data_IF_108765915791
#
_entry.id   IF_108765915791
#
_cell.length_a   1.000
_cell.length_b   1.000
_cell.length_c   1.000
_cell.angle_alpha   90.00
_cell.angle_beta   90.00
_cell.angle_gamma   90.00
#
_symmetry.space_group_name_H-M   'P 1'
#
loop_
_entity.id
_entity.type
_entity.pdbx_description
1 polymer ?
#
# COMPACT_ATOMS: atom_id res chain seq x y z
N UNK A 1 -1.96 8.51 -28.02
CA UNK A 1 -0.71 7.54 -27.21
C UNK A 1 -0.46 8.68 -26.82
N UNK A 2 -0.35 9.21 -25.43
CA UNK A 2 0.26 10.49 -24.98
C UNK A 2 1.90 10.29 -24.63
N UNK A 3 2.40 10.51 -25.81
CA UNK A 3 4.01 11.00 -26.10
C UNK A 3 4.54 11.16 -24.38
N UNK A 4 5.17 10.41 -24.01
CA UNK A 4 6.06 10.57 -22.64
C UNK A 4 6.91 11.98 -22.57
N UNK A 5 6.47 12.75 -21.71
CA UNK A 5 7.65 14.05 -21.86
C UNK A 5 8.69 13.62 -21.76
N UNK A 6 9.77 14.59 -22.73
CA UNK A 6 10.98 13.74 -21.98
C UNK A 6 11.72 14.35 -21.09
N UNK A 7 10.81 15.08 -20.62
CA UNK A 7 11.66 15.70 -19.30
C UNK A 7 11.19 15.00 -18.03
N UNK A 8 10.34 13.57 -18.32
CA UNK A 8 10.08 13.34 -16.86
C UNK A 8 10.75 11.51 -17.10
N UNK A 9 11.73 11.58 -16.07
CA UNK A 9 12.45 10.30 -15.96
C UNK A 9 11.58 8.96 -15.64
N UNK A 10 11.15 8.08 -16.41
CA UNK A 10 11.32 6.71 -15.70
C UNK A 10 11.93 6.43 -13.77
N UNK A 11 10.98 5.96 -13.34
CA UNK A 11 11.02 5.95 -12.05
C UNK A 11 11.48 4.09 -12.04
N UNK A 12 12.42 3.38 -11.55
CA UNK A 12 12.69 2.54 -10.55
C UNK A 12 11.42 1.44 -10.41
N UNK A 13 11.01 0.61 -10.02
CA UNK A 13 10.62 -0.26 -9.77
C UNK A 13 10.31 -0.01 -8.01
N UNK A 14 11.62 0.08 -8.05
CA UNK A 14 11.71 0.92 -6.17
C UNK A 14 11.23 2.13 -5.80
N UNK A 15 11.47 2.94 -6.68
CA UNK A 15 11.39 4.53 -6.60
C UNK A 15 9.66 4.62 -6.60
N UNK A 16 8.98 3.53 -7.29
CA UNK A 16 7.70 3.86 -7.63
C UNK A 16 7.07 2.86 -5.92
N UNK A 17 7.46 2.03 -6.16
CA UNK A 17 7.36 1.34 -3.99
C UNK A 17 7.29 1.93 -3.46
N UNK A 18 8.63 3.09 -3.29
CA UNK A 18 8.35 3.78 -2.13
C UNK A 18 7.86 5.15 -2.33
N UNK A 19 7.36 5.40 -3.53
CA UNK A 19 5.93 6.84 -3.89
C UNK A 19 4.81 5.90 -2.87
N UNK A 20 4.42 5.35 -3.44
CA UNK A 20 2.96 4.46 -3.57
C UNK A 20 3.14 4.31 -2.01
N UNK A 21 3.97 3.61 -0.97
CA UNK A 21 4.01 3.46 0.05
C UNK A 21 3.84 5.31 1.13
N UNK A 22 4.69 5.84 0.82
CA UNK A 22 4.23 7.29 1.03
C UNK A 22 3.09 7.97 0.65
N UNK A 23 2.76 7.81 -0.14
CA UNK A 23 1.18 7.77 -0.46
C UNK A 23 -0.05 7.47 0.65
N UNK A 24 0.36 6.08 0.55
CA UNK A 24 -0.50 5.13 1.68
C UNK A 24 -0.57 5.62 2.66
N UNK A 25 1.07 5.79 3.31
CA UNK A 25 0.79 6.02 4.77
C UNK A 25 0.57 8.03 5.32
N UNK A 26 0.51 8.41 4.08
CA UNK A 26 -0.50 9.67 3.94
C UNK A 26 -1.69 9.49 4.17
N UNK A 27 -2.54 8.67 3.31
CA UNK A 27 -3.95 8.69 3.23
C UNK A 27 -3.87 7.73 4.85
N UNK A 28 -3.59 6.76 5.44
CA UNK A 28 -3.57 6.71 6.65
C UNK A 28 -3.56 7.39 7.79
N UNK A 29 -2.55 8.62 8.10
CA UNK A 29 -2.63 9.92 8.59
C UNK A 29 -3.88 10.86 8.26
N UNK A 30 -4.55 10.46 7.15
CA UNK A 30 -5.62 11.28 7.03
C UNK A 30 -6.86 10.59 7.70
N UNK A 31 -7.01 9.64 7.95
CA UNK A 31 -7.89 9.26 8.73
C UNK A 31 -7.73 9.40 10.08
N UNK A 32 -6.33 8.60 10.06
CA UNK A 32 -5.73 9.09 12.26
C UNK A 32 -6.47 10.72 12.50
N UNK A 33 -6.00 11.61 11.72
CA UNK A 33 -6.65 12.87 11.87
C UNK A 33 -8.07 12.94 12.06
N UNK A 34 -8.85 12.39 10.98
CA UNK A 34 -10.60 12.14 11.00
C UNK A 34 -11.08 11.94 12.15
N UNK A 35 -10.69 11.34 13.23
CA UNK A 35 -11.07 10.82 14.19
C UNK A 35 -11.44 9.23 13.93
N UNK A 36 -10.53 8.34 14.20
CA UNK A 36 -10.53 6.50 13.70
C UNK A 36 -11.56 5.95 14.17
N UNK A 37 -12.43 6.50 15.42
CA UNK A 37 -13.06 6.04 16.31
C UNK A 37 -14.39 5.44 16.04
N UNK A 38 -14.57 5.10 14.61
CA UNK A 38 -15.62 4.12 14.33
C UNK A 38 -14.86 2.83 13.17
N UNK A 39 -15.20 2.00 13.13
CA UNK A 39 -14.65 0.44 12.62
C UNK A 39 -14.23 0.37 11.47
N UNK A 40 -15.04 1.50 10.89
CA UNK A 40 -14.53 1.94 9.12
C UNK A 40 -13.42 2.65 9.14
N UNK A 41 -12.68 3.73 10.01
CA UNK A 41 -11.60 4.20 9.72
C UNK A 41 -10.55 3.30 10.51
N UNK A 42 -10.88 2.45 11.34
CA UNK A 42 -10.04 1.35 11.72
C UNK A 42 -9.26 0.31 10.92
N UNK A 43 -10.54 0.08 9.88
CA UNK A 43 -10.02 -0.95 8.57
C UNK A 43 -9.14 -0.16 7.79
N UNK A 44 -9.40 0.90 7.08
CA UNK A 44 -8.80 1.78 6.38
C UNK A 44 -7.48 2.06 6.82
N UNK A 45 -7.08 2.27 8.11
CA UNK A 45 -6.29 2.36 8.77
C UNK A 45 -5.33 1.47 8.21
N UNK A 46 -5.61 -0.37 8.83
CA UNK A 46 -5.32 -1.21 8.55
C UNK A 46 -5.00 -1.76 7.20
N UNK A 47 -5.19 -1.23 6.32
CA UNK A 47 -5.46 -1.54 4.84
C UNK A 47 -4.29 -0.59 4.30
N UNK A 48 -4.10 0.77 4.33
CA UNK A 48 -3.18 1.59 4.01
C UNK A 48 -1.72 1.18 4.76
N UNK A 49 -1.29 0.66 5.68
CA UNK A 49 -0.56 0.35 6.37
C UNK A 49 -0.26 -1.09 5.88
N UNK A 50 -1.05 -1.70 5.19
CA UNK A 50 -0.64 -3.02 4.61
C UNK A 50 -0.21 -3.00 3.47
N UNK A 51 -0.48 -2.19 2.68
CA UNK A 51 -0.54 -1.59 1.36
C UNK A 51 1.14 -0.70 1.44
N UNK A 52 1.28 -0.60 2.16
CA UNK A 52 2.67 0.48 2.10
C UNK A 52 3.87 -0.54 2.80
N UNK A 53 3.79 -1.46 3.58
CA UNK A 53 4.10 -2.75 3.90
C UNK A 53 4.81 -3.54 2.38
N UNK A 54 3.25 -3.93 1.59
CA UNK A 54 3.83 -4.93 0.43
C UNK A 54 4.49 -4.16 -0.67
N UNK A 55 4.44 -2.69 -0.85
CA UNK A 55 5.14 -2.36 -1.36
C UNK A 55 6.40 -2.17 -0.84
N UNK A 56 6.63 -1.97 0.22
CA UNK A 56 8.37 -1.74 0.62
C UNK A 56 8.90 -3.51 0.74
N UNK A 57 8.05 -4.69 1.10
CA UNK A 57 8.26 -5.68 1.55
C UNK A 57 7.94 -6.63 0.76
N UNK A 58 7.78 -7.32 -0.33
CA UNK A 58 6.65 -7.49 -1.37
C UNK A 58 7.01 -9.07 -1.02
N UNK A 59 7.70 -9.52 -0.80
CA UNK A 59 8.17 -11.02 0.22
C UNK A 59 7.61 -11.19 1.04
N UNK A 60 7.45 -10.40 1.88
CA UNK A 60 6.23 -10.23 3.02
C UNK A 60 4.89 -9.94 2.42
N UNK A 61 3.91 -9.97 1.40
CA UNK A 61 3.04 -9.89 1.35
C UNK A 61 2.86 -11.42 0.44
N UNK A 62 3.50 -11.79 -0.23
CA UNK A 62 3.55 -13.57 -0.69
C UNK A 62 3.46 -14.27 0.15
N UNK A 63 3.74 -14.29 1.39
CA UNK A 63 3.61 -15.15 2.98
C UNK A 63 2.30 -15.24 3.21
N UNK A 64 1.97 -13.77 2.99
CA UNK A 64 0.27 -13.35 3.64
C UNK A 64 -0.21 -13.95 2.41
N UNK A 65 0.11 -14.17 1.18
CA UNK A 65 -0.91 -14.62 0.45
C UNK A 65 -1.09 -16.00 0.19
N UNK A 66 -0.15 -16.60 0.59
CA UNK A 66 -0.13 -18.28 1.39
C UNK A 66 -0.83 -18.54 2.49
N UNK A 67 -0.66 -17.62 3.34
CA UNK A 67 -1.31 -18.32 4.50
C UNK A 67 -2.54 -18.01 4.27
N UNK A 68 -3.75 -17.17 3.45
CA UNK A 68 -4.58 -16.83 3.45
C UNK A 68 -5.14 -17.84 3.00
N UNK A 69 -4.13 -17.83 1.43
CA UNK A 69 -4.40 -19.38 0.34
C UNK A 69 -5.21 -20.47 1.49
N UNK A 70 -4.16 -20.75 1.88
CA UNK A 70 -4.16 -22.10 3.33
C UNK A 70 -4.86 -22.23 4.14
N UNK A 71 -5.62 -21.01 4.67
CA UNK A 71 -6.98 -20.61 5.36
C UNK A 71 -7.90 -21.35 4.36
N UNK A 72 -8.15 -20.71 3.24
CA UNK A 72 -9.26 -21.33 2.44
C UNK A 72 -9.96 -22.61 1.85
N UNK A 73 -8.84 -23.51 2.67
CA UNK A 73 -9.30 -25.10 2.10
C UNK A 73 -9.23 -25.63 3.11
N UNK A 74 -9.49 -25.05 4.43
CA UNK A 74 -9.30 -25.72 5.80
C UNK A 74 -10.47 -25.59 6.48
#
# INVERSE_FOLDING_TARGET
>A
MAEADPCRRALTPVEEAKLFARDALRAARGVLAGNPADAAGEAYLAVFAMLAVGALFPELAEDAGRACGASREA
#
